data_IF_743194995442
#
_entry.id   IF_743194995442
#
_cell.length_a   1.000
_cell.length_b   1.000
_cell.length_c   1.000
_cell.angle_alpha   90.00
_cell.angle_beta   90.00
_cell.angle_gamma   90.00
#
_symmetry.space_group_name_H-M   'P 1'
#
loop_
_entity.id
_entity.type
_entity.pdbx_description
1 polymer ?
#
# COMPACT_ATOMS: atom_id res chain seq x y z
N UNK A 1 7.33 -31.06 -8.90
CA UNK A 1 8.23 -31.66 -10.38
C UNK A 1 9.20 -33.14 -9.38
N UNK A 2 9.36 -33.96 -9.94
CA UNK A 2 10.22 -35.33 -8.83
C UNK A 2 11.83 -34.70 -9.38
N UNK A 3 12.30 -35.17 -8.26
CA UNK A 3 14.03 -35.43 -8.72
C UNK A 3 14.46 -36.55 -9.70
N UNK A 4 15.43 -36.41 -10.18
CA UNK A 4 15.62 -37.42 -11.49
C UNK A 4 16.79 -38.06 -10.35
N UNK A 5 16.40 -39.92 -11.00
CA UNK A 5 17.39 -40.44 -10.49
C UNK A 5 18.74 -40.35 -10.12
N UNK A 6 19.66 -41.02 -9.30
CA UNK A 6 21.07 -40.62 -8.70
C UNK A 6 21.56 -39.40 -8.43
N UNK A 7 20.53 -38.16 -8.56
CA UNK A 7 20.90 -36.58 -8.36
C UNK A 7 20.53 -36.09 -6.99
N UNK A 8 21.65 -35.26 -6.30
CA UNK A 8 21.16 -34.20 -5.31
C UNK A 8 20.96 -32.97 -6.29
N UNK A 9 20.16 -31.95 -6.22
CA UNK A 9 19.62 -31.14 -6.86
C UNK A 9 19.28 -30.27 -5.76
N UNK A 10 20.07 -28.95 -5.77
CA UNK A 10 19.84 -27.82 -5.25
C UNK A 10 19.34 -26.53 -5.80
N UNK A 11 18.38 -25.72 -5.93
CA UNK A 11 17.74 -24.66 -6.78
C UNK A 11 17.69 -23.56 -6.08
N UNK A 12 18.14 -22.71 -6.01
CA UNK A 12 17.64 -20.97 -5.42
C UNK A 12 17.34 -20.23 -6.42
N UNK A 13 16.06 -19.92 -6.08
CA UNK A 13 15.90 -18.72 -6.95
C UNK A 13 15.45 -17.29 -6.27
N UNK A 14 15.85 -16.28 -6.81
CA UNK A 14 15.57 -15.20 -6.02
C UNK A 14 15.54 -14.44 -6.94
N UNK A 15 14.11 -13.31 -6.52
CA UNK A 15 13.44 -12.37 -7.29
C UNK A 15 13.34 -10.68 -6.00
N UNK A 16 13.87 -9.49 -6.76
CA UNK A 16 13.74 -8.36 -6.27
C UNK A 16 13.26 -7.44 -7.49
N UNK A 17 12.21 -6.79 -6.82
CA UNK A 17 11.75 -6.03 -7.92
C UNK A 17 11.49 -4.72 -6.84
N UNK A 18 11.07 -3.28 -7.21
CA UNK A 18 10.44 -2.15 -7.09
C UNK A 18 9.29 -2.32 -8.21
N UNK A 19 8.20 -1.82 -7.36
CA UNK A 19 6.74 -1.46 -7.79
C UNK A 19 6.21 -0.32 -7.46
N UNK A 20 5.81 0.46 -8.71
CA UNK A 20 5.28 2.10 -9.11
C UNK A 20 3.76 2.44 -9.04
N UNK A 21 2.88 3.01 -8.78
CA UNK A 21 2.26 3.66 -9.09
C UNK A 21 2.38 4.12 -10.95
N UNK A 22 1.66 3.36 -11.61
CA UNK A 22 1.72 3.43 -13.51
C UNK A 22 1.12 4.95 -13.78
N UNK A 23 -0.36 5.46 -12.98
CA UNK A 23 -0.21 7.11 -13.59
C UNK A 23 -1.61 6.71 -12.21
N UNK A 24 -1.55 8.27 -11.78
CA UNK A 24 -3.05 8.67 -10.73
C UNK A 24 -3.41 9.83 -11.02
N UNK A 25 -4.39 10.06 -11.13
CA UNK A 25 -5.18 11.13 -11.03
C UNK A 25 -4.22 12.71 -10.57
N UNK A 26 -4.19 13.50 -11.69
CA UNK A 26 -3.58 15.09 -11.24
C UNK A 26 -4.59 15.40 -9.98
N UNK A 27 -3.96 15.77 -8.90
CA UNK A 27 -4.93 16.92 -8.14
C UNK A 27 -5.14 18.66 -8.26
N UNK A 28 -6.01 19.25 -8.24
CA UNK A 28 -5.78 20.38 -7.83
C UNK A 28 -4.70 21.25 -6.82
N UNK A 29 -3.84 22.18 -6.77
CA UNK A 29 -3.10 22.32 -5.76
C UNK A 29 -4.13 23.02 -4.92
N UNK A 30 -3.77 23.95 -3.59
CA UNK A 30 -4.54 24.65 -3.34
C UNK A 30 -4.86 26.36 -3.94
N UNK A 31 -4.32 26.52 -4.84
CA UNK A 31 -4.47 28.00 -5.50
C UNK A 31 -5.95 27.65 -6.37
N UNK A 32 -5.56 25.86 -7.09
CA UNK A 32 -6.55 26.11 -8.47
C UNK A 32 -7.50 25.42 -7.61
N UNK A 33 -7.84 25.07 -6.47
CA UNK A 33 -8.58 24.98 -5.56
C UNK A 33 -10.00 26.27 -5.38
N UNK A 34 -9.04 26.75 -4.77
CA UNK A 34 -9.96 28.37 -4.40
C UNK A 34 -10.23 28.93 -5.79
N UNK A 35 -9.47 28.79 -7.06
CA UNK A 35 -10.01 29.87 -8.04
C UNK A 35 -11.12 29.19 -8.53
N UNK A 36 -11.07 27.68 -8.57
CA UNK A 36 -12.52 27.19 -9.24
C UNK A 36 -13.81 26.76 -7.92
N UNK A 37 -13.61 27.06 -6.71
CA UNK A 37 -14.85 27.60 -5.96
C UNK A 37 -14.86 29.07 -6.13
N UNK A 38 -14.13 29.61 -6.71
CA UNK A 38 -14.42 30.99 -6.65
C UNK A 38 -15.73 31.03 -7.97
N UNK A 39 -15.19 30.37 -9.04
CA UNK A 39 -15.87 30.28 -10.43
C UNK A 39 -17.11 29.31 -10.00
N UNK A 40 -17.11 28.48 -9.30
CA UNK A 40 -18.38 27.46 -8.79
C UNK A 40 -19.93 28.97 -8.02
N UNK A 41 -18.94 29.47 -7.39
CA UNK A 41 -20.21 30.97 -6.41
C UNK A 41 -19.95 31.35 -8.09
N UNK A 42 -19.70 32.12 -8.88
CA UNK A 42 -19.91 33.05 -9.07
C UNK A 42 -21.06 32.17 -10.40
N UNK A 43 -20.64 31.49 -10.78
CA UNK A 43 -21.69 30.50 -12.13
C UNK A 43 -23.15 30.28 -11.23
N UNK A 44 -23.60 29.88 -9.72
CA UNK A 44 -24.22 29.91 -8.75
C UNK A 44 -24.82 31.44 -8.97
N UNK A 45 -24.35 32.79 -9.20
CA UNK A 45 -24.73 33.78 -9.32
C UNK A 45 -24.54 34.84 -7.76
N UNK A 46 -23.58 34.16 -7.10
CA UNK A 46 -23.75 34.34 -5.64
C UNK A 46 -21.78 35.25 -5.43
N UNK A 47 -21.49 36.12 -4.86
CA UNK A 47 -20.51 36.59 -4.45
C UNK A 47 -19.74 35.67 -3.85
N UNK A 48 -18.08 35.36 -4.49
CA UNK A 48 -17.51 34.17 -3.77
C UNK A 48 -17.28 34.24 -2.22
N UNK A 49 -16.98 33.57 -1.30
CA UNK A 49 -16.95 33.65 -0.06
C UNK A 49 -16.74 32.30 0.62
N UNK A 50 -15.62 32.03 1.41
CA UNK A 50 -14.67 30.87 2.20
C UNK A 50 -14.33 30.71 3.64
N UNK A 51 -14.91 30.91 4.40
CA UNK A 51 -13.82 30.48 5.87
C UNK A 51 -12.47 30.55 5.54
N UNK A 52 -11.81 29.39 4.45
CA UNK A 52 -10.44 29.57 4.59
C UNK A 52 -9.74 30.07 3.91
N UNK A 53 -10.57 30.67 2.05
CA UNK A 53 -9.94 31.36 1.26
C UNK A 53 -10.33 33.09 1.41
N UNK A 54 -11.23 32.87 2.40
CA UNK A 54 -11.65 34.28 2.55
C UNK A 54 -12.69 35.05 1.54
N UNK A 55 -12.72 36.28 0.78
CA UNK A 55 -13.89 36.85 0.09
C UNK A 55 -13.21 38.04 -1.03
N UNK A 56 -13.92 38.42 -1.76
CA UNK A 56 -13.58 39.20 -2.90
C UNK A 56 -13.57 38.87 -4.34
N UNK A 57 -12.39 39.32 -4.82
CA UNK A 57 -12.16 39.31 -6.51
C UNK A 57 -11.56 38.01 -6.59
N UNK A 58 -10.61 37.73 -5.74
CA UNK A 58 -9.87 36.46 -6.07
C UNK A 58 -9.86 35.30 -4.44
N UNK A 59 -9.52 34.30 -4.57
CA UNK A 59 -9.38 33.18 -3.35
C UNK A 59 -7.74 33.76 -3.06
N UNK A 60 -7.61 33.82 -1.70
CA UNK A 60 -6.43 34.05 -0.94
C UNK A 60 -6.36 33.07 0.41
N UNK A 61 -4.95 32.18 -0.28
CA UNK A 61 -4.38 31.07 0.30
C UNK A 61 -4.10 31.88 1.98
N UNK A 62 -4.44 31.63 3.06
CA UNK A 62 -4.20 32.09 4.30
C UNK A 62 -2.63 31.50 4.82
N UNK A 63 -1.91 32.17 5.75
CA UNK A 63 -0.57 31.71 6.06
C UNK A 63 -1.04 30.80 7.30
N UNK A 64 -1.89 30.81 8.13
CA UNK A 64 -2.43 29.81 8.74
C UNK A 64 -3.99 29.27 8.94
N UNK A 65 -4.52 28.07 8.62
CA UNK A 65 -5.72 27.61 8.88
C UNK A 65 -6.51 27.54 9.68
N UNK A 66 -6.44 28.02 11.20
CA UNK A 66 -6.68 27.93 12.49
C UNK A 66 -6.05 29.56 13.31
N UNK A 67 -6.96 29.96 14.12
CA UNK A 67 -6.67 31.37 15.10
C UNK A 67 -5.61 31.14 15.95
N UNK A 68 -5.68 29.73 16.49
CA UNK A 68 -4.23 30.00 17.26
C UNK A 68 -2.57 29.87 16.35
N UNK A 69 -2.67 29.92 15.02
CA UNK A 69 -1.31 30.10 14.32
C UNK A 69 -0.66 28.79 14.11
N UNK A 70 -1.33 27.42 14.58
CA UNK A 70 -0.98 26.19 14.62
C UNK A 70 -0.69 25.42 13.41
N UNK A 71 -1.85 25.20 12.62
CA UNK A 71 -1.83 24.93 11.44
C UNK A 71 -1.68 25.38 10.04
N UNK A 72 -0.02 26.04 9.88
CA UNK A 72 -0.45 26.17 8.38
C UNK A 72 -1.03 25.84 7.33
N UNK A 73 -0.90 26.67 6.13
CA UNK A 73 -1.42 26.51 4.76
C UNK A 73 -0.28 25.30 3.85
N UNK A 74 -1.10 24.18 3.74
CA UNK A 74 -1.01 23.57 2.77
C UNK A 74 -0.87 23.46 1.27
N UNK A 75 -0.20 22.99 0.88
CA UNK A 75 -0.53 22.45 -0.58
C UNK A 75 0.41 21.40 -1.42
N UNK A 76 -0.36 20.50 -0.65
CA UNK A 76 -0.50 18.68 -0.84
C UNK A 76 -1.03 17.96 -2.06
N UNK A 77 -0.29 17.39 -2.33
CA UNK A 77 -0.62 16.70 -3.48
C UNK A 77 -1.18 14.61 -2.59
N UNK A 78 -2.10 14.59 -2.24
CA UNK A 78 -2.43 14.14 -0.78
C UNK A 78 -2.71 12.28 -1.19
N UNK A 79 -2.36 12.15 -2.52
CA UNK A 79 -2.50 10.56 -3.28
C UNK A 79 -0.96 10.39 -3.61
N UNK A 80 0.36 11.39 -3.78
CA UNK A 80 1.54 11.05 -3.70
C UNK A 80 1.85 10.96 -2.35
N UNK A 81 1.04 12.07 -1.52
CA UNK A 81 1.69 11.78 0.39
C UNK A 81 1.34 10.63 0.65
N UNK A 82 0.02 9.70 0.77
CA UNK A 82 0.23 8.62 0.73
C UNK A 82 0.73 7.04 0.23
N UNK A 83 1.05 7.89 -1.18
CA UNK A 83 2.06 6.10 -1.90
C UNK A 83 3.75 6.23 -1.64
N UNK A 84 3.96 5.25 -1.67
CA UNK A 84 5.31 4.71 -1.85
C UNK A 84 6.03 3.91 -3.11
N UNK A 85 7.49 3.96 -3.50
CA UNK A 85 7.64 3.27 -3.96
C UNK A 85 7.95 1.61 -3.02
N UNK A 86 7.20 0.62 -3.60
CA UNK A 86 7.00 -0.69 -2.91
C UNK A 86 7.97 -1.45 -3.26
N UNK A 87 8.55 -2.15 -2.47
CA UNK A 87 9.82 -3.15 -2.98
C UNK A 87 9.15 -4.76 -2.63
N UNK A 88 9.35 -5.49 -3.36
CA UNK A 88 8.72 -7.16 -3.72
C UNK A 88 10.43 -7.14 -3.83
N UNK A 89 10.34 -8.87 -2.97
CA UNK A 89 11.12 -9.71 -2.67
C UNK A 89 10.56 -11.17 -2.22
N UNK A 90 11.39 -12.22 -3.17
CA UNK A 90 10.79 -13.35 -3.38
C UNK A 90 12.03 -14.35 -3.33
N UNK A 91 12.41 -15.18 -2.25
CA UNK A 91 13.51 -15.96 -2.17
C UNK A 91 12.77 -17.78 -2.38
N UNK A 92 13.50 -18.60 -3.07
CA UNK A 92 12.61 -19.92 -3.07
C UNK A 92 14.27 -20.63 -3.07
N UNK A 93 14.22 -21.83 -1.68
CA UNK A 93 14.92 -22.46 -1.89
C UNK A 93 14.55 -24.06 -2.30
N UNK A 94 14.71 -25.21 -2.79
CA UNK A 94 14.55 -26.79 -3.37
C UNK A 94 15.98 -27.08 -2.77
N UNK A 95 15.46 -28.36 -2.50
CA UNK A 95 16.54 -29.48 -2.08
C UNK A 95 15.46 -30.64 -3.01
N UNK A 96 16.29 -31.64 -3.77
CA UNK A 96 15.74 -32.51 -4.41
C UNK A 96 16.67 -33.87 -4.32
N UNK A 97 16.20 -34.80 -4.25
CA UNK A 97 16.89 -36.28 -3.96
C UNK A 97 15.80 -37.12 -4.90
N UNK A 98 16.27 -38.52 -5.75
CA UNK A 98 15.72 -38.72 -5.83
C UNK A 98 16.56 -40.48 -5.86
N UNK A 99 16.23 -41.48 -5.90
CA UNK A 99 16.82 -42.93 -5.96
C UNK A 99 15.95 -43.73 -6.73
N UNK A 100 16.37 -45.51 -6.93
CA UNK A 100 15.42 -46.17 -7.32
C UNK A 100 14.23 -46.64 -6.69
N UNK A 101 14.37 -46.03 -4.89
CA UNK A 101 12.75 -46.79 -3.99
C UNK A 101 12.39 -45.55 -3.81
N UNK A 102 13.27 -44.40 -3.47
CA UNK A 102 12.95 -43.59 -3.28
C UNK A 102 12.57 -42.14 -3.95
N UNK A 103 11.87 -40.93 -3.67
CA UNK A 103 12.05 -39.39 -4.13
C UNK A 103 11.62 -38.77 -2.81
N UNK A 104 12.59 -37.50 -3.37
CA UNK A 104 12.30 -36.29 -1.67
C UNK A 104 12.45 -35.28 -2.42
N UNK A 105 11.74 -34.01 -1.87
CA UNK A 105 11.48 -32.85 -2.34
C UNK A 105 11.31 -31.69 -0.91
N UNK A 106 12.16 -30.83 -0.46
CA UNK A 106 12.24 -30.06 0.12
C UNK A 106 12.06 -28.91 -0.37
N UNK A 107 11.36 -27.43 -0.15
CA UNK A 107 11.66 -26.22 -0.29
C UNK A 107 11.03 -25.69 1.02
N UNK A 108 11.61 -24.62 1.01
CA UNK A 108 11.56 -23.50 1.82
C UNK A 108 11.18 -21.25 1.15
N UNK A 109 9.96 -20.90 1.45
CA UNK A 109 9.60 -19.81 0.21
C UNK A 109 9.79 -18.61 1.12
N UNK A 110 10.37 -17.61 1.01
CA UNK A 110 9.85 -16.44 1.39
C UNK A 110 9.68 -15.47 0.84
N UNK A 111 8.71 -14.50 1.14
CA UNK A 111 7.80 -13.82 0.21
C UNK A 111 7.46 -12.07 0.49
N UNK A 112 8.27 -11.32 0.42
CA UNK A 112 7.72 -9.74 1.14
C UNK A 112 7.36 -8.99 0.00
N UNK A 113 6.12 -8.38 0.17
CA UNK A 113 5.48 -7.15 -1.16
C UNK A 113 5.32 -6.38 -0.23
N UNK A 114 6.44 -5.09 0.14
CA UNK A 114 5.60 -3.58 0.36
C UNK A 114 4.47 -3.47 -0.29
N UNK A 115 3.50 -2.79 0.52
CA UNK A 115 2.42 -1.90 -0.57
C UNK A 115 2.54 -0.66 -0.85
N UNK A 116 1.97 -0.23 -2.04
CA UNK A 116 2.09 0.89 -2.46
C UNK A 116 1.56 2.17 -1.79
N UNK A 117 0.53 1.84 -1.02
CA UNK A 117 0.37 2.53 -0.12
C UNK A 117 0.95 2.69 1.47
N UNK A 118 1.84 3.70 2.16
CA UNK A 118 2.70 3.67 2.77
C UNK A 118 1.97 2.85 4.04
N UNK A 119 3.11 2.42 5.34
CA UNK A 119 2.16 1.23 6.22
C UNK A 119 1.49 -0.26 5.93
N UNK A 120 1.59 -0.10 4.53
CA UNK A 120 0.80 -1.65 4.42
C UNK A 120 2.04 -2.33 3.84
N UNK A 121 2.03 -3.67 3.79
CA UNK A 121 2.47 -4.50 3.38
C UNK A 121 2.07 -6.01 3.55
N UNK A 122 2.50 -7.07 2.54
CA UNK A 122 2.22 -8.60 2.85
C UNK A 122 3.67 -9.79 3.00
N UNK A 123 3.42 -10.36 3.79
CA UNK A 123 5.06 -11.34 4.33
C UNK A 123 4.46 -12.79 4.44
N UNK A 124 5.11 -13.78 3.28
CA UNK A 124 4.62 -14.98 3.87
C UNK A 124 5.86 -15.86 3.66
N UNK A 125 5.61 -16.58 4.65
CA UNK A 125 6.91 -17.78 4.91
C UNK A 125 6.04 -19.32 4.20
N UNK A 126 6.85 -19.86 3.87
CA UNK A 126 6.36 -21.45 3.17
C UNK A 126 7.41 -22.19 3.23
N UNK A 127 6.40 -23.49 3.39
CA UNK A 127 7.82 -24.85 3.60
C UNK A 127 6.88 -26.31 2.63
N UNK A 128 6.86 -26.87 1.76
CA UNK A 128 6.91 -27.39 1.31
C UNK A 128 7.48 -29.33 1.44
N UNK A 129 7.28 -30.01 1.86
CA UNK A 129 8.03 -31.87 1.63
C UNK A 129 6.68 -32.72 0.81
N UNK A 130 7.79 -33.10 -0.24
CA UNK A 130 7.06 -33.90 -0.83
C UNK A 130 7.96 -35.95 -0.66
N UNK A 131 7.53 -36.15 -0.21
CA UNK A 131 8.03 -37.84 -0.44
C UNK A 131 7.47 -38.73 -1.03
N UNK A 132 8.23 -39.78 -1.64
CA UNK A 132 7.22 -40.93 -2.42
C UNK A 132 8.36 -41.94 -1.78
N UNK A 133 8.26 -43.02 -1.38
CA UNK A 133 8.44 -44.32 -1.44
C UNK A 133 7.93 -45.73 -2.44
N UNK A 134 8.57 -46.16 -2.99
CA UNK A 134 8.25 -47.57 -4.26
C UNK A 134 8.81 -48.77 -2.92
N UNK A 135 8.06 -49.75 -2.73
CA UNK A 135 8.23 -51.01 -1.87
C UNK A 135 7.96 -51.80 -2.43
N UNK A 136 8.67 -53.48 -2.21
CA UNK A 136 8.17 -54.74 -3.06
C UNK A 136 8.53 -54.52 -4.55
N UNK A 137 9.56 -54.08 -5.26
CA UNK A 137 9.45 -53.85 -6.59
C UNK A 137 8.54 -53.00 -7.36
N UNK A 138 8.12 -51.90 -6.63
CA UNK A 138 7.22 -50.83 -7.31
C UNK A 138 5.85 -51.32 -7.17
N UNK A 139 5.32 -52.56 -6.59
CA UNK A 139 3.86 -52.87 -6.62
C UNK A 139 3.29 -51.77 -5.59
N UNK A 140 3.84 -51.44 -4.51
CA UNK A 140 3.48 -50.30 -3.63
C UNK A 140 4.02 -49.15 -3.59
N UNK A 141 3.42 -47.73 -4.05
CA UNK A 141 3.87 -46.62 -3.73
C UNK A 141 3.24 -46.21 -2.24
N UNK A 142 3.90 -45.35 -1.60
CA UNK A 142 3.78 -44.81 -0.60
C UNK A 142 3.82 -43.21 -0.75
N UNK A 143 2.84 -41.89 -0.68
CA UNK A 143 3.29 -41.07 -0.99
C UNK A 143 3.41 -39.84 0.34
N UNK A 144 3.57 -38.66 0.35
CA UNK A 144 3.17 -37.98 1.05
C UNK A 144 3.28 -36.58 0.79
N UNK A 145 2.42 -35.39 0.49
CA UNK A 145 2.89 -34.11 0.53
C UNK A 145 2.44 -33.60 1.85
N UNK A 146 3.19 -32.55 2.34
CA UNK A 146 2.19 -31.43 2.70
C UNK A 146 3.05 -29.96 2.33
N UNK A 147 2.55 -29.18 2.81
CA UNK A 147 2.31 -27.70 2.45
C UNK A 147 2.53 -26.87 3.55
N UNK A 148 2.84 -26.34 4.30
CA UNK A 148 2.70 -25.62 5.50
C UNK A 148 2.93 -24.13 4.93
N UNK A 149 2.16 -22.73 5.45
CA UNK A 149 2.06 -21.28 5.14
C UNK A 149 2.10 -20.85 6.31
N UNK A 150 2.71 -19.37 6.41
CA UNK A 150 2.39 -18.81 7.38
C UNK A 150 2.53 -17.38 6.99
N UNK A 151 1.08 -16.66 6.81
CA UNK A 151 1.06 -15.30 6.04
C UNK A 151 0.70 -14.02 7.08
N UNK A 152 1.34 -12.91 7.12
CA UNK A 152 0.98 -11.45 8.06
C UNK A 152 0.84 -10.27 6.63
N UNK A 153 0.40 -9.31 7.44
CA UNK A 153 0.84 -8.47 6.89
C UNK A 153 -0.51 -7.08 7.23
N UNK A 154 -0.16 -5.81 6.74
CA UNK A 154 -0.88 -4.62 7.13
C UNK A 154 -1.91 -4.60 5.61
N UNK A 155 -3.61 -4.19 5.55
CA UNK A 155 -3.68 -3.77 4.88
C UNK A 155 -4.61 -2.71 5.16
N UNK A 156 -5.43 -1.70 3.80
CA UNK A 156 -6.27 -0.60 4.65
C UNK A 156 -7.73 -1.26 3.99
N UNK A 157 -8.47 -0.44 4.46
CA UNK A 157 -10.20 -0.68 3.79
C UNK A 157 -9.99 0.11 2.40
N UNK A 158 -10.34 -0.35 1.59
CA UNK A 158 -10.05 0.21 -0.24
C UNK A 158 -12.01 0.50 -0.66
N UNK A 159 -12.29 0.60 0.43
CA UNK A 159 -14.37 0.78 0.11
C UNK A 159 -14.70 2.36 -0.09
N UNK A 160 -14.76 2.68 -0.87
CA UNK A 160 -14.82 4.35 -1.44
C UNK A 160 -16.28 4.81 -0.85
N UNK A 161 -17.24 3.64 -0.90
CA UNK A 161 -18.48 4.34 0.16
C UNK A 161 -18.40 4.18 1.41
N UNK A 162 -17.09 3.37 2.10
CA UNK A 162 -16.60 3.00 3.45
C UNK A 162 -16.16 4.65 3.94
N UNK A 163 -15.04 4.95 2.96
CA UNK A 163 -14.18 6.37 3.36
C UNK A 163 -13.14 5.19 2.95
N UNK A 164 -12.71 4.60 1.96
CA UNK A 164 -11.91 4.22 1.84
C UNK A 164 -10.40 4.97 1.71
N UNK A 165 -8.85 4.65 2.06
CA UNK A 165 -7.98 5.35 2.11
C UNK A 165 -7.78 6.14 1.16
N UNK A 166 -7.59 5.80 -0.21
CA UNK A 166 -7.72 6.60 -1.54
C UNK A 166 -8.45 7.54 -1.96
N UNK A 167 -9.76 7.11 -1.77
CA UNK A 167 -11.15 8.04 -1.55
C UNK A 167 -10.80 9.28 -0.71
N UNK A 168 -10.32 8.99 0.46
CA UNK A 168 -9.83 10.27 1.44
C UNK A 168 -8.56 10.55 1.13
N UNK A 169 -7.96 10.44 0.48
CA UNK A 169 -6.58 10.80 0.07
C UNK A 169 -7.64 12.04 -1.58
N UNK A 170 -7.88 11.65 -1.94
CA UNK A 170 -8.61 12.25 -3.64
C UNK A 170 -10.19 13.46 -2.69
N UNK A 171 -10.67 13.05 -1.71
CA UNK A 171 -11.53 13.88 -1.32
C UNK A 171 -10.58 15.26 0.35
N UNK A 172 -9.83 14.91 0.16
CA UNK A 172 -8.96 15.94 1.00
C UNK A 172 -8.16 16.97 0.23
N UNK A 173 -8.33 18.43 0.67
CA UNK A 173 -8.50 19.68 0.07
C UNK A 173 -6.85 19.91 0.10
N UNK A 174 -5.98 20.52 -0.86
CA UNK A 174 -4.50 20.48 -1.40
C UNK A 174 -4.26 21.23 0.22
N UNK A 175 -4.97 22.28 0.24
CA UNK A 175 -4.67 23.28 1.21
C UNK A 175 -4.41 22.61 2.90
N UNK A 176 -4.97 21.87 2.98
CA UNK A 176 -4.52 20.85 4.25
C UNK A 176 -3.01 20.50 4.30
N UNK A 177 -2.48 20.58 5.42
CA UNK A 177 -0.81 20.25 5.68
C UNK A 177 -0.77 18.78 6.03
N UNK A 178 0.14 18.55 5.68
CA UNK A 178 0.38 16.71 6.50
C UNK A 178 0.55 17.08 8.14
N UNK A 179 0.86 17.87 8.78
CA UNK A 179 1.65 18.24 10.21
C UNK A 179 1.24 19.87 10.61
N UNK A 180 0.56 19.83 11.61
CA UNK A 180 1.02 21.37 12.20
C UNK A 180 2.20 21.50 12.96
N UNK A 181 2.36 22.94 13.25
CA UNK A 181 3.97 23.32 13.74
C UNK A 181 3.91 22.21 14.79
N UNK A 182 3.03 21.75 15.83
CA UNK A 182 4.07 20.80 16.44
C UNK A 182 3.91 19.35 16.49
N UNK A 183 3.92 19.13 14.84
CA UNK A 183 4.18 18.11 14.65
C UNK A 183 2.85 16.95 14.50
N UNK A 184 2.03 16.68 15.19
CA UNK A 184 0.51 16.22 14.94
C UNK A 184 0.39 16.00 13.49
N UNK A 185 -0.71 15.28 13.00
CA UNK A 185 -1.31 15.36 11.56
C UNK A 185 -2.38 16.50 11.82
N UNK A 186 -2.23 17.63 10.48
CA UNK A 186 -2.85 18.28 10.49
C UNK A 186 -4.46 18.22 10.07
N UNK A 187 -5.32 19.12 10.78
CA UNK A 187 -6.73 18.79 10.08
C UNK A 187 -7.34 19.59 9.27
N UNK A 188 -8.27 18.56 8.62
CA UNK A 188 -8.94 19.38 6.83
C UNK A 188 -9.68 20.78 8.07
N UNK A 189 -9.65 21.78 7.26
CA UNK A 189 -10.39 22.88 7.66
C UNK A 189 -11.54 23.12 7.04
N UNK A 190 -11.81 22.19 5.92
CA UNK A 190 -13.15 22.03 4.67
C UNK A 190 -13.94 21.19 5.20
N UNK A 191 -13.44 20.54 5.20
CA UNK A 191 -14.24 19.06 5.36
C UNK A 191 -14.11 18.06 6.70
N UNK A 192 -15.21 17.04 6.96
CA UNK A 192 -14.93 16.02 7.99
C UNK A 192 -14.15 15.07 7.77
N UNK A 193 -13.02 14.91 7.44
CA UNK A 193 -12.48 13.85 6.71
C UNK A 193 -11.21 14.04 7.31
N UNK A 194 -10.46 13.00 7.83
CA UNK A 194 -9.30 12.88 8.75
C UNK A 194 -8.09 12.48 7.91
N UNK A 195 -7.03 13.17 8.54
CA UNK A 195 -5.82 13.11 7.68
C UNK A 195 -5.59 11.82 7.41
N UNK A 196 -5.38 11.47 6.11
CA UNK A 196 -5.09 10.46 4.96
C UNK A 196 -3.74 9.53 5.95
N UNK A 197 -2.77 10.28 5.85
CA UNK A 197 -1.64 9.88 6.67
C UNK A 197 -1.49 9.58 7.58
N UNK A 198 -2.35 10.16 8.76
CA UNK A 198 -2.27 10.06 9.96
C UNK A 198 -3.39 8.45 10.39
N UNK A 199 -4.29 8.44 9.51
CA UNK A 199 -5.10 7.06 9.35
C UNK A 199 -4.34 5.57 8.66
N UNK A 200 -3.46 6.33 8.34
CA UNK A 200 -2.36 5.15 7.59
C UNK A 200 -1.62 4.68 8.83
N UNK A 201 -0.99 6.16 9.38
CA UNK A 201 0.07 5.66 10.46
C UNK A 201 -0.77 4.77 11.69
N UNK A 202 -2.05 5.14 11.71
CA UNK A 202 -2.64 4.45 13.23
C UNK A 202 -2.92 3.11 12.99
N UNK A 203 -3.21 2.68 11.40
CA UNK A 203 -3.27 1.24 11.12
C UNK A 203 -2.49 0.44 10.98
N UNK A 204 -1.21 0.71 11.12
CA UNK A 204 0.13 -0.08 11.18
C UNK A 204 0.43 -1.09 11.88
#
# INVERSE_FOLDING_TARGET
KKGKEGTFRVNLDAYVGVQTSAKQMRMLNAQEYGDLLWQAQRNDGKSPVSDVYGSGETAVIPEFLDADHRLPSGDVDWVDEIMQKAMVQSYNLSLAKADKVSSHLFSLGYFNQDGLMKYTGFERISGRFNNEFKLFNDRLKIGENATLSHAWGTSVTNNAALGGMLYNAYKTVSITPVYDLDGNFGSNPIADISNPLGELYRNK
#
